data_IF_596303721359
#
_entry.id   IF_596303721359
#
_cell.length_a   1.000
_cell.length_b   1.000
_cell.length_c   1.000
_cell.angle_alpha   90.00
_cell.angle_beta   90.00
_cell.angle_gamma   90.00
#
_symmetry.space_group_name_H-M   'P 1'
#
loop_
_entity.id
_entity.type
_entity.pdbx_description
1 polymer ?
#
# COMPACT_ATOMS: atom_id res chain seq x y z
N UNK A 1 21.58 12.26 1.82
CA UNK A 1 20.08 12.29 1.29
C UNK A 1 20.60 13.69 1.41
N UNK A 2 19.89 14.18 0.30
CA UNK A 2 19.91 16.26 0.62
C UNK A 2 18.16 16.42 0.23
N UNK A 3 18.46 17.70 0.60
CA UNK A 3 16.51 18.35 0.92
C UNK A 3 16.04 18.82 -0.46
N UNK A 4 17.17 19.17 -1.19
CA UNK A 4 16.76 19.80 -2.44
C UNK A 4 17.79 19.25 -4.09
N UNK A 5 16.96 18.16 -4.85
CA UNK A 5 17.10 17.77 -6.18
C UNK A 5 18.70 18.79 -6.20
N UNK A 6 18.57 19.65 -6.52
CA UNK A 6 20.06 20.88 -7.03
C UNK A 6 21.01 20.55 -6.57
N UNK A 7 21.46 20.12 -5.21
CA UNK A 7 22.02 19.73 -4.64
C UNK A 7 22.45 17.83 -4.78
N UNK A 8 22.42 17.44 -5.37
CA UNK A 8 22.69 15.89 -5.46
C UNK A 8 23.23 15.77 -6.48
N UNK A 9 24.19 14.78 -6.21
CA UNK A 9 24.96 14.08 -7.50
C UNK A 9 23.90 13.34 -8.34
N UNK A 10 23.02 12.81 -7.48
CA UNK A 10 22.00 11.44 -8.46
C UNK A 10 20.55 11.22 -7.99
N UNK A 11 19.74 11.75 -8.56
CA UNK A 11 18.28 11.79 -7.71
C UNK A 11 17.54 10.57 -8.67
N UNK A 12 16.79 9.93 -7.49
CA UNK A 12 15.91 9.03 -7.88
C UNK A 12 14.56 9.61 -7.23
N UNK A 13 13.96 8.92 -8.96
CA UNK A 13 12.20 9.60 -8.81
C UNK A 13 11.51 8.26 -8.34
N UNK A 14 10.71 7.98 -7.11
CA UNK A 14 10.36 6.79 -7.02
C UNK A 14 8.51 7.58 -7.77
N UNK A 15 8.00 6.21 -8.22
CA UNK A 15 6.85 6.79 -8.87
C UNK A 15 5.61 6.24 -8.57
N UNK A 16 4.14 6.65 -8.78
CA UNK A 16 2.99 5.80 -8.43
C UNK A 16 2.50 5.89 -10.06
N UNK A 17 1.99 4.41 -10.13
CA UNK A 17 1.15 4.17 -11.39
C UNK A 17 -0.58 3.83 -11.12
N UNK A 18 -0.60 4.20 -9.71
CA UNK A 18 -2.29 3.67 -9.75
C UNK A 18 -3.23 4.65 -10.49
N UNK A 19 -3.14 6.06 -10.21
CA UNK A 19 -4.10 6.96 -10.75
C UNK A 19 -3.21 7.19 -11.57
N UNK A 20 -4.56 7.64 -12.95
CA UNK A 20 -3.71 8.79 -14.32
C UNK A 20 -3.15 9.68 -14.05
N UNK A 21 -3.96 10.81 -13.21
CA UNK A 21 -3.18 11.95 -12.07
C UNK A 21 -2.14 11.34 -11.82
N UNK A 22 -1.82 10.49 -10.40
CA UNK A 22 -0.02 10.34 -10.49
C UNK A 22 1.13 9.98 -10.96
N UNK A 23 0.39 9.08 -12.45
CA UNK A 23 1.14 8.92 -13.31
C UNK A 23 1.75 9.49 -14.40
N UNK A 24 0.76 10.89 -14.48
CA UNK A 24 1.34 12.34 -15.39
C UNK A 24 1.83 13.12 -14.39
N UNK A 25 2.17 13.44 -13.32
CA UNK A 25 2.93 13.71 -12.49
C UNK A 25 3.91 13.29 -11.87
N UNK A 26 3.92 11.79 -12.02
CA UNK A 26 5.19 11.34 -12.35
C UNK A 26 6.38 11.76 -13.37
N UNK A 27 5.88 12.02 -14.26
CA UNK A 27 6.29 12.05 -15.49
C UNK A 27 6.28 13.62 -16.09
N UNK A 28 5.96 14.64 -15.31
CA UNK A 28 6.08 15.78 -14.83
C UNK A 28 7.27 15.73 -13.88
N UNK A 29 7.54 15.06 -13.25
CA UNK A 29 8.19 15.35 -12.46
C UNK A 29 9.94 14.63 -13.06
N UNK A 30 9.81 13.29 -13.79
CA UNK A 30 11.27 12.80 -14.49
C UNK A 30 11.51 14.02 -15.70
N UNK A 31 10.63 14.78 -15.95
CA UNK A 31 10.84 15.83 -17.20
C UNK A 31 11.61 16.88 -16.43
N UNK A 32 11.22 17.46 -15.19
CA UNK A 32 11.99 18.19 -14.19
C UNK A 32 13.43 17.76 -14.30
N UNK A 33 13.22 16.49 -13.42
CA UNK A 33 14.52 16.33 -13.51
C UNK A 33 15.59 15.97 -13.94
N UNK A 34 15.42 16.28 -15.51
CA UNK A 34 15.93 16.09 -17.29
C UNK A 34 16.46 16.87 -17.44
N UNK A 35 15.68 18.27 -16.84
CA UNK A 35 15.70 19.43 -17.32
C UNK A 35 17.22 19.72 -16.53
N UNK A 36 17.16 19.15 -14.93
CA UNK A 36 18.48 19.87 -14.03
C UNK A 36 19.56 18.96 -14.34
N UNK A 37 19.25 17.28 -15.10
CA UNK A 37 20.38 16.78 -15.77
C UNK A 37 21.00 17.62 -17.30
N UNK A 38 20.35 18.13 -17.98
CA UNK A 38 20.94 18.78 -18.89
C UNK A 38 21.88 20.54 -18.73
N UNK A 39 21.65 20.83 -17.68
CA UNK A 39 21.99 22.07 -16.56
C UNK A 39 22.78 21.54 -16.39
N UNK A 40 23.47 20.16 -15.99
CA UNK A 40 24.60 19.86 -15.42
C UNK A 40 24.41 20.06 -13.91
N UNK A 41 23.68 20.33 -13.45
CA UNK A 41 22.82 20.12 -11.81
C UNK A 41 22.91 18.89 -11.32
N UNK A 42 22.73 17.87 -11.83
CA UNK A 42 22.46 16.51 -11.61
C UNK A 42 23.19 15.76 -12.36
N UNK A 43 24.52 14.81 -11.72
CA UNK A 43 24.86 13.98 -12.99
C UNK A 43 23.99 12.63 -12.63
N UNK A 44 23.25 12.16 -12.57
CA UNK A 44 22.23 11.24 -12.52
C UNK A 44 20.71 11.14 -12.16
N UNK A 45 20.10 10.62 -13.59
CA UNK A 45 18.58 10.10 -12.87
C UNK A 45 18.34 9.15 -13.33
N UNK A 46 17.75 8.13 -11.51
CA UNK A 46 17.03 6.70 -11.63
C UNK A 46 15.42 6.66 -11.62
N UNK A 47 14.82 5.98 -12.46
CA UNK A 47 13.28 6.22 -12.61
C UNK A 47 12.88 5.00 -11.40
N UNK A 48 12.33 4.44 -10.21
CA UNK A 48 11.86 3.42 -9.84
C UNK A 48 10.73 3.42 -9.38
N UNK A 49 9.99 2.16 -9.02
CA UNK A 49 8.71 2.31 -8.40
C UNK A 49 8.01 1.52 -8.76
N UNK A 50 6.39 2.19 -8.89
CA UNK A 50 5.14 1.21 -9.71
C UNK A 50 5.56 1.93 -11.02
N UNK A 51 5.60 3.05 -11.35
CA UNK A 51 5.53 3.11 -13.22
C UNK A 51 6.77 2.62 -13.52
N UNK A 52 7.76 2.73 -13.12
CA UNK A 52 8.80 1.96 -13.46
C UNK A 52 8.68 0.42 -13.75
N UNK A 53 7.86 -0.19 -13.25
CA UNK A 53 7.17 -1.41 -13.36
C UNK A 53 5.95 -1.73 -14.36
N UNK A 54 5.41 -0.72 -14.38
CA UNK A 54 4.32 -0.83 -14.92
C UNK A 54 4.81 -0.71 -16.59
N UNK A 55 5.67 0.39 -16.79
CA UNK A 55 6.12 1.04 -18.30
C UNK A 55 7.38 0.32 -18.84
N UNK A 56 7.91 -0.45 -17.95
CA UNK A 56 9.40 -1.20 -17.65
C UNK A 56 10.07 -0.10 -19.08
N UNK A 57 10.43 -0.83 -20.16
CA UNK A 57 11.36 -0.39 -21.07
C UNK A 57 11.03 0.71 -21.90
N UNK A 58 9.47 0.73 -21.92
CA UNK A 58 8.60 2.24 -22.52
C UNK A 58 9.61 3.22 -22.20
N UNK A 59 9.60 3.08 -20.62
CA UNK A 59 10.21 4.46 -19.94
C UNK A 59 10.88 5.28 -20.72
N UNK A 60 12.45 3.74 -21.02
CA UNK A 60 14.06 4.70 -21.41
C UNK A 60 13.19 5.03 -23.02
N UNK A 61 12.40 4.19 -23.93
CA UNK A 61 12.14 5.27 -24.93
C UNK A 61 11.39 6.33 -25.22
N UNK A 62 10.52 6.78 -24.36
CA UNK A 62 9.85 8.11 -24.01
C UNK A 62 11.08 8.96 -23.82
N UNK A 63 11.83 8.40 -22.75
CA UNK A 63 12.67 9.23 -21.97
C UNK A 63 14.47 8.49 -22.09
N UNK A 64 14.82 8.79 -22.78
CA UNK A 64 16.00 8.43 -23.74
C UNK A 64 17.22 8.72 -22.65
N UNK A 65 17.05 9.83 -21.84
CA UNK A 65 18.20 10.36 -21.14
C UNK A 65 18.15 10.13 -19.54
N UNK A 66 16.88 8.90 -19.14
CA UNK A 66 17.39 8.65 -17.81
C UNK A 66 18.30 7.57 -17.84
N UNK A 67 18.92 7.66 -16.98
CA UNK A 67 20.18 6.86 -16.90
C UNK A 67 19.73 5.19 -16.81
N UNK A 68 18.63 5.19 -15.42
CA UNK A 68 18.20 3.84 -14.99
C UNK A 68 16.77 3.94 -14.57
N UNK A 69 16.05 2.69 -15.15
CA UNK A 69 14.93 2.49 -14.53
C UNK A 69 15.06 0.91 -14.01
N UNK A 70 14.46 1.13 -12.64
CA UNK A 70 14.45 0.23 -11.74
C UNK A 70 13.22 -0.25 -11.52
N UNK A 71 12.66 -1.90 -11.52
CA UNK A 71 11.74 -2.48 -11.35
C UNK A 71 11.51 -2.58 -9.65
N UNK A 72 10.27 -2.30 -9.18
CA UNK A 72 9.77 -2.92 -7.96
C UNK A 72 10.59 -3.67 -7.14
N UNK A 73 10.48 -4.95 -7.48
CA UNK A 73 11.28 -6.08 -6.85
C UNK A 73 12.74 -5.96 -6.91
N UNK A 74 13.35 -4.85 -7.64
CA UNK A 74 14.77 -4.56 -7.70
C UNK A 74 14.87 -3.49 -6.93
N UNK A 75 14.26 -3.17 -5.81
CA UNK A 75 14.82 -1.92 -5.24
C UNK A 75 15.93 -2.26 -4.31
N UNK A 76 16.45 -3.10 -3.89
CA UNK A 76 17.72 -3.28 -3.06
C UNK A 76 19.17 -3.00 -4.03
N UNK A 77 18.57 -3.09 -5.50
CA UNK A 77 19.69 -2.75 -6.48
C UNK A 77 20.15 -1.47 -7.04
N UNK A 78 19.38 -0.11 -5.91
CA UNK A 78 19.26 0.80 -6.60
C UNK A 78 21.03 0.97 -5.99
N UNK A 79 21.73 1.19 -4.94
CA UNK A 79 22.80 1.47 -4.71
C UNK A 79 23.59 1.34 -5.47
N UNK A 80 23.92 -0.04 -5.95
CA UNK A 80 24.77 -0.47 -7.22
C UNK A 80 24.40 0.09 -8.51
N UNK A 81 23.13 0.40 -9.04
CA UNK A 81 23.04 1.19 -10.34
C UNK A 81 23.16 2.76 -9.78
N UNK A 82 23.20 3.35 -8.71
CA UNK A 82 23.87 4.79 -8.02
C UNK A 82 25.48 4.62 -9.00
N UNK A 83 26.39 3.40 -7.97
CA UNK A 83 27.62 3.57 -7.96
C UNK A 83 28.08 3.84 -9.55
N UNK A 84 27.11 2.73 -10.24
CA UNK A 84 27.83 2.29 -11.77
C UNK A 84 27.61 3.67 -12.34
N UNK A 85 26.51 4.53 -12.51
CA UNK A 85 26.01 6.02 -12.81
C UNK A 85 27.20 7.17 -12.80
N UNK A 86 27.83 7.16 -11.25
CA UNK A 86 28.53 8.34 -10.59
C UNK A 86 29.87 7.26 -11.30
N UNK A 87 29.65 6.21 -11.40
CA UNK A 87 31.38 5.79 -11.93
C UNK A 87 32.09 5.74 -13.83
N UNK A 88 30.36 6.14 -14.33
CA UNK A 88 30.59 6.57 -15.91
C UNK A 88 30.54 5.01 -16.58
N UNK A 89 29.89 3.87 -15.73
CA UNK A 89 29.43 3.14 -16.48
C UNK A 89 27.86 3.05 -16.33
N UNK A 90 26.78 3.16 -17.23
CA UNK A 90 25.38 3.34 -17.19
C UNK A 90 25.10 2.36 -17.59
N UNK A 91 25.63 0.88 -17.95
CA UNK A 91 24.97 -0.27 -18.65
C UNK A 91 25.22 -1.24 -17.05
N UNK A 92 23.84 -2.16 -17.31
CA UNK A 92 22.88 -2.05 -17.84
C UNK A 92 22.46 -1.04 -17.21
N UNK A 93 21.12 -0.48 -18.30
CA UNK A 93 20.11 0.63 -17.56
C UNK A 93 18.60 0.85 -16.99
N UNK A 94 18.32 -0.67 -17.08
CA UNK A 94 17.27 -1.56 -16.39
C UNK A 94 17.59 -2.16 -15.60
N UNK A 95 16.98 -2.68 -14.62
CA UNK A 95 17.09 -4.01 -13.85
C UNK A 95 15.34 -4.20 -13.47
N UNK A 96 15.12 -5.57 -13.27
CA UNK A 96 13.98 -6.04 -13.02
C UNK A 96 13.99 -7.35 -12.77
N UNK A 97 13.70 -7.88 -11.48
CA UNK A 97 13.60 -8.75 -10.83
C UNK A 97 12.79 -9.50 -10.56
N UNK A 98 12.06 -11.00 -10.75
CA UNK A 98 11.40 -11.76 -10.46
C UNK A 98 10.50 -11.34 -9.14
N UNK A 99 9.47 -11.59 -9.12
CA UNK A 99 8.72 -11.02 -7.89
C UNK A 99 8.91 -12.36 -6.67
N UNK A 100 9.73 -12.07 -5.73
CA UNK A 100 10.15 -12.36 -4.31
C UNK A 100 9.39 -13.67 -4.18
N UNK A 101 9.11 -14.74 -3.24
CA UNK A 101 8.17 -15.72 -2.67
C UNK A 101 7.67 -14.86 -1.70
N UNK A 102 8.13 -13.99 -0.74
CA UNK A 102 8.01 -13.58 0.36
C UNK A 102 8.01 -11.94 -0.29
N UNK A 103 7.43 -10.80 0.92
CA UNK A 103 6.85 -9.54 0.79
C UNK A 103 8.45 -9.27 1.03
N UNK A 104 8.91 -8.36 0.53
CA UNK A 104 10.84 -7.81 1.13
C UNK A 104 10.44 -7.19 2.27
N UNK A 105 11.67 -7.69 3.30
CA UNK A 105 12.44 -6.75 4.46
C UNK A 105 12.09 -5.39 4.46
N UNK A 106 11.92 -4.49 5.49
CA UNK A 106 12.30 -3.28 5.37
C UNK A 106 13.46 -2.82 6.17
N UNK A 107 14.46 -3.89 6.90
CA UNK A 107 15.09 -3.35 7.94
C UNK A 107 16.24 -2.45 7.40
N UNK A 108 16.92 -1.30 8.20
CA UNK A 108 18.08 -0.67 7.95
C UNK A 108 17.32 0.93 7.53
N UNK A 109 16.09 0.61 7.46
CA UNK A 109 15.29 1.66 6.59
C UNK A 109 15.89 3.08 7.39
N UNK A 110 15.75 4.38 6.88
CA UNK A 110 16.20 5.64 7.15
C UNK A 110 14.69 6.49 7.25
N UNK A 111 13.46 6.14 8.10
CA UNK A 111 12.35 6.95 8.12
C UNK A 111 12.04 8.35 7.77
N UNK A 112 11.57 8.99 6.94
CA UNK A 112 11.20 10.19 7.21
C UNK A 112 9.74 10.50 7.43
N UNK A 113 9.20 9.88 8.26
CA UNK A 113 7.65 10.01 8.63
C UNK A 113 8.30 11.26 10.35
N UNK A 114 6.77 11.24 10.68
CA UNK A 114 7.36 11.72 12.04
C UNK A 114 7.89 10.88 13.09
N UNK A 115 8.43 10.86 14.05
CA UNK A 115 9.59 9.99 14.77
C UNK A 115 8.50 9.07 15.49
N UNK A 116 7.67 9.34 15.86
CA UNK A 116 6.36 8.37 16.82
C UNK A 116 5.58 7.52 16.11
N UNK A 117 5.37 7.78 14.39
CA UNK A 117 4.75 6.60 13.57
C UNK A 117 5.54 5.96 12.95
N UNK A 118 5.35 4.62 13.22
CA UNK A 118 6.44 3.73 11.94
C UNK A 118 5.02 2.97 10.94
N UNK A 119 5.33 2.74 9.93
CA UNK A 119 4.49 1.77 8.99
C UNK A 119 5.15 0.71 9.08
N UNK A 120 4.53 -0.43 9.31
CA UNK A 120 5.18 -1.74 8.93
C UNK A 120 4.23 -2.20 8.47
N UNK A 121 4.55 -3.31 6.76
CA UNK A 121 4.45 -3.31 5.98
C UNK A 121 4.33 -5.15 5.66
N UNK A 122 2.96 -5.49 5.97
CA UNK A 122 2.36 -7.05 6.52
C UNK A 122 2.74 -7.64 5.48
N UNK A 123 2.23 -7.39 4.02
CA UNK A 123 2.54 -7.90 2.73
C UNK A 123 2.51 -6.93 1.50
N UNK A 124 2.74 -7.74 0.16
CA UNK A 124 2.74 -7.27 -0.91
C UNK A 124 1.44 -7.81 -1.95
N UNK A 125 1.41 -7.23 -2.98
CA UNK A 125 0.92 -7.55 -4.18
C UNK A 125 -0.78 -7.90 -3.53
N UNK A 126 -1.55 -8.32 -4.62
CA UNK A 126 -3.10 -8.65 -4.36
C UNK A 126 -3.48 -9.67 -5.02
N UNK A 127 -4.13 -10.54 -4.79
CA UNK A 127 -4.90 -11.24 -5.54
C UNK A 127 -7.08 -11.40 -6.29
N UNK A 128 -7.06 -9.86 -5.40
CA UNK A 128 -7.90 -9.05 -6.12
C UNK A 128 -8.41 -9.05 -7.10
N UNK A 129 -9.29 -9.00 -8.14
CA UNK A 129 -9.43 -8.73 -9.42
C UNK A 129 -10.27 -7.46 -9.66
N UNK A 130 -10.51 -6.73 -8.65
CA UNK A 130 -11.90 -5.41 -9.17
C UNK A 130 -11.27 -4.81 -10.17
N UNK A 131 -12.42 -4.38 -11.01
CA UNK A 131 -12.25 -3.93 -12.03
C UNK A 131 -11.67 -2.68 -12.52
N UNK A 132 -11.38 -1.54 -11.39
CA UNK A 132 -10.71 -0.15 -11.20
C UNK A 132 -9.36 -0.85 -11.31
N UNK A 133 -8.81 -1.58 -10.49
CA UNK A 133 -7.65 -1.86 -10.10
C UNK A 133 -6.29 -2.08 -10.84
N UNK A 134 -5.03 -1.55 -10.92
CA UNK A 134 -4.17 -2.23 -11.43
C UNK A 134 -2.95 -2.99 -10.77
N UNK A 135 -3.35 -2.88 -9.20
CA UNK A 135 -2.43 -3.05 -8.29
C UNK A 135 -1.82 -4.59 -8.74
N UNK A 136 -2.71 -5.80 -9.21
CA UNK A 136 -2.64 -7.05 -9.55
C UNK A 136 -1.11 -7.42 -10.13
N UNK A 137 -1.27 -6.23 -11.24
CA UNK A 137 -0.55 -6.04 -12.78
C UNK A 137 0.64 -5.74 -12.31
N UNK A 138 0.74 -4.37 -11.73
CA UNK A 138 1.75 -3.68 -11.08
C UNK A 138 2.98 -4.27 -10.01
N UNK A 139 2.02 -5.13 -9.01
CA UNK A 139 2.87 -6.01 -7.79
C UNK A 139 2.50 -7.66 -7.58
N UNK A 140 1.77 -7.60 -8.89
CA UNK A 140 1.54 -9.47 -8.46
C UNK A 140 1.04 -10.22 -7.72
N UNK A 141 1.02 -11.21 -7.32
CA UNK A 141 0.12 -12.17 -6.29
C UNK A 141 0.10 -11.78 -4.61
N UNK A 142 -0.08 -11.61 -4.24
CA UNK A 142 -0.24 -11.24 -2.54
C UNK A 142 0.74 -12.17 -2.21
N UNK A 143 1.94 -11.69 -1.22
CA UNK A 143 2.59 -12.63 -0.22
C UNK A 143 2.71 -11.94 0.97
N UNK A 144 2.87 -12.58 1.90
CA UNK A 144 2.56 -12.28 3.50
C UNK A 144 4.43 -12.07 3.45
N UNK A 145 4.55 -10.90 4.41
CA UNK A 145 6.19 -11.60 5.11
C UNK A 145 5.96 -12.40 6.42
N UNK A 146 6.36 -13.26 6.71
CA UNK A 146 7.06 -13.82 7.91
C UNK A 146 6.89 -13.18 9.36
N UNK A 147 6.09 -13.69 10.32
CA UNK A 147 5.73 -13.23 11.50
C UNK A 147 7.07 -12.75 12.23
N UNK A 148 7.87 -13.58 12.20
CA UNK A 148 9.88 -13.01 13.06
C UNK A 148 9.97 -12.17 12.41
N UNK A 149 9.68 -12.03 10.59
CA UNK A 149 10.78 -10.86 10.40
C UNK A 149 9.69 -10.07 10.40
N UNK A 150 8.44 -9.36 10.87
CA UNK A 150 7.97 -8.43 11.14
C UNK A 150 8.22 -7.83 12.62
N UNK A 151 8.47 -9.25 13.58
CA UNK A 151 8.35 -8.44 15.06
C UNK A 151 10.13 -7.83 14.67
N UNK A 152 11.17 -8.45 14.36
CA UNK A 152 12.24 -7.45 13.88
C UNK A 152 12.07 -6.76 13.32
N UNK A 153 11.21 -6.24 12.61
CA UNK A 153 11.13 -4.34 11.94
C UNK A 153 10.26 -3.51 12.93
N UNK A 154 9.24 -4.54 13.57
CA UNK A 154 8.42 -3.98 14.58
C UNK A 154 9.22 -3.33 15.60
N UNK A 155 10.36 -4.18 16.33
CA UNK A 155 11.50 -3.51 16.93
C UNK A 155 12.44 -3.21 16.61
N UNK A 156 12.76 -2.69 15.61
CA UNK A 156 13.59 -1.77 14.82
C UNK A 156 13.09 -0.30 15.02
N UNK A 157 11.80 -0.44 13.98
CA UNK A 157 10.86 1.01 14.83
C UNK A 157 10.69 1.26 16.01
N UNK A 158 10.62 0.73 16.66
CA UNK A 158 9.91 0.55 18.41
C UNK A 158 11.35 1.60 18.82
N UNK A 159 12.68 0.58 18.22
CA UNK A 159 13.57 1.38 19.05
C UNK A 159 14.72 2.47 18.10
N UNK A 160 13.47 3.02 17.20
CA UNK A 160 13.98 4.45 16.38
C UNK A 160 13.13 5.59 16.74
N UNK A 161 12.33 5.05 17.57
CA UNK A 161 11.57 6.00 18.39
C UNK A 161 10.19 5.54 17.70
N UNK A 162 9.64 5.17 17.08
CA UNK A 162 8.12 4.87 16.88
C UNK A 162 7.45 4.28 17.94
N UNK A 163 5.88 4.49 18.23
CA UNK A 163 5.11 4.52 19.51
C UNK A 163 3.89 3.77 18.73
N UNK A 164 3.28 4.64 17.72
CA UNK A 164 2.13 3.80 17.19
C UNK A 164 2.89 3.20 15.69
N UNK A 165 1.97 2.11 15.32
CA UNK A 165 2.61 0.93 14.13
C UNK A 165 1.12 0.72 13.36
N UNK A 166 1.39 1.72 11.97
CA UNK A 166 0.49 1.35 11.21
C UNK A 166 0.56 0.02 10.63
N UNK A 167 0.12 -0.80 10.42
CA UNK A 167 0.40 -1.83 9.41
C UNK A 167 -1.05 -1.79 8.40
N UNK A 168 0.29 -1.85 7.22
CA UNK A 168 -0.17 -1.73 5.75
C UNK A 168 -0.29 -2.87 4.79
N UNK A 169 -1.45 -3.51 3.57
CA UNK A 169 -1.05 -4.11 2.48
C UNK A 169 -1.78 -3.57 1.74
N UNK A 170 -1.77 -4.34 0.75
CA UNK A 170 -2.72 -3.64 -0.46
C UNK A 170 -4.29 -4.79 -0.01
N UNK A 171 -4.22 -5.59 0.99
CA UNK A 171 -5.37 -6.32 1.35
C UNK A 171 -4.72 -6.91 2.89
N UNK A 172 -4.98 -5.96 4.04
CA UNK A 172 -4.51 -6.84 5.32
C UNK A 172 -5.13 -7.75 6.03
N UNK A 173 -6.29 -8.09 5.54
CA UNK A 173 -7.43 -8.79 5.90
C UNK A 173 -6.98 -10.39 5.52
N UNK A 174 -6.12 -10.42 4.25
CA UNK A 174 -5.55 -11.46 3.78
C UNK A 174 -3.99 -12.06 4.23
N UNK A 175 -3.74 -11.49 4.97
CA UNK A 175 -2.38 -11.37 5.82
C UNK A 175 -2.40 -13.16 6.36
N UNK A 176 -1.11 -13.43 5.98
CA UNK A 176 -0.71 -14.99 6.52
C UNK A 176 -1.37 -16.41 5.64
N UNK A 177 -2.66 -16.05 4.87
CA UNK A 177 -3.07 -16.98 3.64
C UNK A 177 -2.28 -18.04 2.94
N UNK A 178 -1.59 -17.03 2.56
CA UNK A 178 -0.43 -17.77 1.54
C UNK A 178 0.59 -18.49 2.35
N UNK A 179 0.75 -18.72 3.28
CA UNK A 179 1.83 -19.09 4.27
C UNK A 179 1.25 -20.02 5.02
N UNK A 180 0.27 -19.98 5.29
CA UNK A 180 -0.56 -21.41 6.48
C UNK A 180 -1.89 -21.88 5.21
N UNK A 181 -1.72 -22.21 4.60
CA UNK A 181 -2.98 -23.32 3.69
C UNK A 181 -4.49 -22.42 3.41
N UNK A 182 -4.32 -21.22 3.27
CA UNK A 182 -5.34 -20.52 3.81
C UNK A 182 -5.84 -20.20 4.79
N UNK A 183 -5.38 -20.20 5.90
CA UNK A 183 -5.80 -19.27 7.57
C UNK A 183 -5.45 -18.24 7.34
N UNK A 184 -5.61 -17.31 8.02
CA UNK A 184 -5.46 -16.20 8.40
C UNK A 184 -4.20 -15.77 9.60
N UNK A 185 -3.38 -15.37 9.32
CA UNK A 185 -2.17 -15.36 10.97
C UNK A 185 -2.42 -13.88 11.13
N UNK A 186 -3.47 -12.92 10.89
CA UNK A 186 -3.31 -11.35 10.78
C UNK A 186 -3.73 -11.75 12.55
N UNK A 187 -4.60 -12.36 13.15
CA UNK A 187 -5.54 -12.34 14.84
C UNK A 187 -3.78 -13.05 15.24
N UNK A 188 -3.06 -13.81 14.87
CA UNK A 188 -2.08 -14.36 15.63
C UNK A 188 -0.70 -13.18 15.64
N UNK A 189 -0.57 -12.48 14.10
CA UNK A 189 -0.09 -11.30 14.09
C UNK A 189 0.21 -9.94 15.12
N UNK A 190 -1.53 -9.74 15.63
CA UNK A 190 -1.84 -8.75 16.19
C UNK A 190 -1.28 -9.09 17.55
N UNK A 191 -1.87 -9.98 18.13
CA UNK A 191 -1.36 -10.62 19.24
C UNK A 191 0.07 -10.63 19.82
N UNK A 192 0.96 -10.69 19.00
CA UNK A 192 2.09 -10.61 19.25
C UNK A 192 2.69 -9.42 19.34
N UNK A 193 2.49 -8.63 18.45
CA UNK A 193 2.63 -7.06 18.57
C UNK A 193 1.95 -6.14 19.61
N UNK A 194 0.53 -6.59 20.21
CA UNK A 194 0.16 -6.51 21.16
C UNK A 194 1.20 -6.41 22.49
N UNK A 195 2.30 -7.82 22.54
CA UNK A 195 3.34 -7.56 23.56
C UNK A 195 3.94 -6.81 23.67
N UNK A 196 4.66 -6.41 22.48
CA UNK A 196 5.71 -5.75 21.99
C UNK A 196 5.69 -4.49 23.21
N UNK A 197 6.92 -4.54 23.66
CA UNK A 197 7.01 -3.22 24.56
C UNK A 197 7.15 -2.03 24.05
N UNK A 198 7.29 -0.53 24.51
CA UNK A 198 7.18 0.29 23.59
C UNK A 198 6.36 0.92 22.38
N UNK A 199 5.41 -0.12 21.75
CA UNK A 199 4.22 0.17 20.88
C UNK A 199 3.07 0.48 21.90
N UNK A 200 2.55 1.53 21.98
CA UNK A 200 1.21 2.19 22.44
C UNK A 200 0.02 2.27 21.48
N UNK A 201 -0.01 2.08 20.05
CA UNK A 201 -0.72 2.06 18.88
C UNK A 201 -0.89 0.82 17.99
N UNK A 202 -1.33 0.16 17.87
CA UNK A 202 -1.57 -0.48 16.63
C UNK A 202 -2.53 -0.02 15.78
N UNK A 203 -2.20 0.23 14.31
CA UNK A 203 -3.52 0.73 13.41
C UNK A 203 -3.48 -0.20 12.51
N UNK A 204 -4.72 -1.02 11.81
CA UNK A 204 -4.82 -1.51 10.89
C UNK A 204 -5.49 -0.86 9.55
N UNK A 205 -4.74 -0.59 8.03
CA UNK A 205 -5.54 -0.26 7.20
C UNK A 205 -5.94 -1.51 6.13
N UNK A 206 -6.24 -0.60 4.86
CA UNK A 206 -6.64 -1.54 3.83
C UNK A 206 -7.36 -2.74 4.12
N UNK A 207 -8.14 -3.23 4.78
CA UNK A 207 -9.27 -4.21 5.38
C UNK A 207 -9.80 -4.46 3.86
N UNK A 208 -10.08 -5.91 3.46
CA UNK A 208 -11.38 -6.28 2.74
C UNK A 208 -12.10 -7.01 3.56
N UNK A 209 -13.53 -6.91 2.67
CA UNK A 209 -14.81 -6.81 3.82
C UNK A 209 -15.04 -8.29 3.89
N UNK A 210 -14.54 -9.65 3.15
CA UNK A 210 -14.58 -10.66 2.78
C UNK A 210 -13.89 -11.57 3.75
N UNK A 211 -13.12 -11.31 4.45
CA UNK A 211 -12.03 -12.05 4.39
C UNK A 211 -11.70 -11.46 6.31
N UNK A 212 -12.92 -10.95 7.05
CA UNK A 212 -12.95 -10.03 8.64
C UNK A 212 -13.89 -11.08 9.15
N UNK A 213 -13.26 -12.07 9.86
CA UNK A 213 -13.59 -13.56 10.73
C UNK A 213 -13.67 -12.98 11.65
N UNK A 214 -14.39 -14.00 12.50
CA UNK A 214 -15.22 -13.74 13.89
C UNK A 214 -13.70 -13.48 14.78
N UNK A 215 -12.87 -14.49 14.76
CA UNK A 215 -11.70 -14.08 15.25
C UNK A 215 -10.46 -12.70 15.50
N UNK A 216 -10.72 -12.07 14.34
CA UNK A 216 -10.32 -11.24 14.40
C UNK A 216 -11.20 -10.12 14.97
N UNK A 217 -12.44 -9.60 15.05
CA UNK A 217 -13.17 -9.26 15.29
C UNK A 217 -12.85 -9.48 16.66
N UNK A 218 -13.09 -10.36 17.47
CA UNK A 218 -12.42 -10.65 19.18
C UNK A 218 -11.06 -10.38 19.65
N UNK A 219 -9.72 -10.56 18.68
CA UNK A 219 -9.20 -10.40 18.76
C UNK A 219 -8.49 -8.65 19.19
N UNK A 220 -9.25 -8.05 17.75
CA UNK A 220 -9.25 -6.29 18.26
C UNK A 220 -9.79 -5.83 19.33
N UNK A 221 -11.58 -6.57 19.57
CA UNK A 221 -12.06 -5.79 20.89
C UNK A 221 -10.95 -6.36 22.13
N UNK A 222 -10.09 -7.32 22.17
CA UNK A 222 -9.67 -8.05 23.42
C UNK A 222 -8.13 -7.35 23.92
N UNK A 223 -7.63 -6.79 22.69
CA UNK A 223 -6.41 -6.49 22.31
C UNK A 223 -5.95 -4.62 23.06
N UNK A 224 -4.98 -4.66 24.04
CA UNK A 224 -4.85 -3.85 24.67
C UNK A 224 -4.64 -2.37 24.10
N UNK A 225 -3.65 -2.39 22.86
CA UNK A 225 -3.04 -1.62 21.69
C UNK A 225 -3.36 -1.99 20.19
N UNK A 226 -4.09 -2.61 19.74
CA UNK A 226 -4.77 -2.29 18.47
C UNK A 226 -5.92 -1.79 18.81
N UNK A 227 -6.14 -0.77 18.01
CA UNK A 227 -6.69 0.76 18.14
C UNK A 227 -8.20 0.20 17.68
N UNK A 228 -9.53 0.45 18.18
CA UNK A 228 -10.59 0.12 17.73
C UNK A 228 -11.02 1.26 16.33
N UNK A 229 -10.49 1.28 15.50
CA UNK A 229 -10.37 1.71 14.37
C UNK A 229 -9.90 0.95 12.76
N UNK A 230 -11.03 0.90 12.09
CA UNK A 230 -10.50 -0.38 11.20
C UNK A 230 -10.89 1.37 9.52
N UNK A 231 -9.75 0.39 8.46
CA UNK A 231 -10.39 1.55 7.28
C UNK A 231 -10.66 -0.03 6.28
N UNK A 232 -12.21 -0.18 6.10
CA UNK A 232 -12.61 -0.47 5.45
C UNK A 232 -12.86 -0.36 3.81
N UNK A 233 -12.42 0.07 2.91
CA UNK A 233 -12.67 0.37 1.57
C UNK A 233 -13.75 -0.24 1.08
N UNK A 234 -15.58 -0.01 1.28
CA UNK A 234 -16.22 -0.21 0.60
C UNK A 234 -16.27 -0.48 -0.99
N UNK A 235 -16.21 0.66 -1.47
CA UNK A 235 -16.12 1.22 -2.63
C UNK A 235 -17.74 1.98 -3.31
N UNK A 236 -18.90 0.60 -2.97
CA UNK A 236 -19.91 0.95 -3.50
C UNK A 236 -20.76 0.21 -2.53
N UNK A 237 -22.27 -0.36 -2.48
CA UNK A 237 -23.12 -0.79 -2.02
C UNK A 237 -24.45 -1.44 -2.95
N UNK A 238 -24.68 -0.36 -4.14
CA UNK A 238 -25.33 -1.51 -4.51
C UNK A 238 -24.87 -2.61 -5.60
N UNK A 239 -25.68 -3.51 -5.37
CA UNK A 239 -25.09 -4.95 -5.92
C UNK A 239 -25.02 -4.77 -7.25
N UNK A 240 -25.81 -4.10 -8.01
CA UNK A 240 -25.13 -4.09 -9.36
C UNK A 240 -24.15 -3.35 -10.26
N UNK A 241 -23.30 -2.68 -9.26
CA UNK A 241 -22.27 -1.47 -9.54
C UNK A 241 -21.02 -2.71 -8.55
N UNK A 242 -21.44 -3.36 -7.42
CA UNK A 242 -20.24 -4.31 -6.67
C UNK A 242 -20.19 -5.12 -7.79
N UNK A 243 -20.99 -5.62 -8.63
CA UNK A 243 -20.96 -6.76 -9.55
C UNK A 243 -19.74 -6.48 -10.37
N UNK A 244 -20.06 -4.98 -11.27
CA UNK A 244 -19.06 -4.63 -12.08
C UNK A 244 -18.28 -3.98 -11.17
N UNK A 245 -17.83 -3.70 -10.60
CA UNK A 245 -16.26 -4.15 -9.38
C UNK A 245 -15.69 -4.99 -9.13
N UNK A 246 -16.29 -6.39 -10.04
CA UNK A 246 -15.76 -7.48 -9.23
C UNK A 246 -15.55 -7.36 -7.70
N UNK A 247 -16.57 -7.16 -7.54
CA UNK A 247 -16.59 -7.56 -5.65
C UNK A 247 -16.92 -8.33 -5.09
N UNK A 248 -16.41 -9.14 -4.52
CA UNK A 248 -16.95 -10.45 -4.09
C UNK A 248 -17.92 -10.30 -2.91
N UNK A 249 -18.80 -9.11 -2.55
CA UNK A 249 -20.07 -8.77 -1.25
C UNK A 249 -20.36 -8.03 -1.90
N UNK A 250 -21.67 -8.77 -1.64
CA UNK A 250 -23.04 -7.91 -1.93
C UNK A 250 -23.01 -7.06 -0.57
N UNK A 251 -24.50 -5.99 -0.93
CA UNK A 251 -24.98 -5.16 -0.14
C UNK A 251 -25.48 -6.30 0.97
N UNK A 252 -25.90 -7.38 1.26
CA UNK A 252 -26.53 -7.81 2.88
C UNK A 252 -25.24 -8.44 3.30
N UNK A 253 -24.32 -8.98 3.22
CA UNK A 253 -23.30 -9.25 3.66
C UNK A 253 -22.04 -7.95 3.97
N UNK A 254 -22.21 -6.85 3.28
CA UNK A 254 -21.94 -6.01 3.88
C UNK A 254 -22.21 -5.26 5.26
N UNK A 255 -23.78 -5.22 5.08
CA UNK A 255 -24.53 -4.58 5.98
C UNK A 255 -24.46 -5.72 7.41
N UNK A 256 -24.64 -7.04 7.12
CA UNK A 256 -24.54 -7.89 8.61
C UNK A 256 -22.61 -7.87 8.88
N UNK A 257 -21.51 -7.50 7.83
CA UNK A 257 -20.35 -7.07 8.66
C UNK A 257 -20.13 -6.04 9.57
N UNK A 258 -20.83 -4.86 8.72
CA UNK A 258 -20.84 -3.85 9.68
C UNK A 258 -21.55 -3.89 11.14
N UNK A 259 -22.73 -4.42 10.94
CA UNK A 259 -23.77 -4.79 12.02
C UNK A 259 -22.77 -5.67 13.32
N UNK A 260 -21.75 -6.53 12.58
CA UNK A 260 -21.07 -7.25 13.37
C UNK A 260 -19.86 -6.97 14.35
N UNK A 261 -19.42 -5.98 13.34
CA UNK A 261 -18.31 -4.93 13.73
C UNK A 261 -18.55 -4.04 15.12
N UNK A 262 -19.51 -3.44 14.82
CA UNK A 262 -20.05 -2.52 16.21
C UNK A 262 -20.55 -3.03 16.94
N UNK A 263 -21.14 -4.30 17.05
CA UNK A 263 -21.81 -5.26 18.12
C UNK A 263 -20.17 -6.29 19.04
N UNK A 264 -19.12 -6.37 18.11
CA UNK A 264 -18.08 -6.88 18.54
C UNK A 264 -17.01 -6.03 19.01
N UNK A 265 -17.00 -5.00 18.58
CA UNK A 265 -15.71 -4.07 18.72
C UNK A 265 -16.01 -2.67 19.43
N UNK A 266 -16.13 -2.45 20.85
CA UNK A 266 -16.22 -1.35 21.68
C UNK A 266 -16.05 0.30 20.65
N UNK A 267 -16.52 1.21 21.06
CA UNK A 267 -16.17 2.27 20.37
C UNK A 267 -15.30 2.66 18.95
N UNK A 268 -15.79 1.92 18.13
CA UNK A 268 -15.31 1.20 17.16
C UNK A 268 -15.78 2.53 16.21
N UNK A 269 -14.22 3.11 15.44
CA UNK A 269 -14.44 4.05 14.30
C UNK A 269 -14.55 3.27 13.05
N UNK A 270 -14.91 3.59 11.99
CA UNK A 270 -14.89 2.83 10.47
C UNK A 270 -14.44 4.29 9.75
N UNK A 271 -13.40 4.07 9.21
CA UNK A 271 -12.87 4.66 7.83
C UNK A 271 -13.10 3.76 6.55
N UNK A 272 -13.96 4.31 5.65
CA UNK A 272 -14.37 3.81 4.42
C UNK A 272 -14.10 5.02 3.08
N UNK A 273 -13.79 3.88 1.94
CA UNK A 273 -13.32 4.60 0.76
C UNK A 273 -14.74 4.55 0.11
N UNK A 274 -15.93 5.43 -0.90
CA UNK A 274 -16.59 5.03 -1.86
C UNK A 274 -15.96 5.48 -2.85
N UNK A 275 -16.52 4.93 -4.69
CA UNK A 275 -16.56 5.65 -6.07
C UNK A 275 -17.76 6.09 -6.19
N UNK A 276 -17.58 7.02 -7.10
CA UNK A 276 -19.06 7.63 -7.48
C UNK A 276 -18.52 7.74 -8.77
N UNK A 277 -19.75 7.72 -10.01
CA UNK A 277 -19.54 7.94 -11.33
C UNK A 277 -18.80 6.83 -12.22
N UNK A 278 -18.78 5.48 -11.37
CA UNK A 278 -18.99 4.00 -11.73
C UNK A 278 -19.19 3.60 -13.31
N UNK A 279 -18.43 3.53 -14.42
CA UNK A 279 -19.04 2.98 -15.28
C UNK A 279 -20.56 2.50 -15.66
N UNK A 280 -21.66 2.49 -15.74
CA UNK A 280 -23.29 2.03 -15.37
C UNK A 280 -23.47 2.31 -13.96
N UNK A 281 -23.37 2.95 -13.48
CA UNK A 281 -23.96 3.55 -12.16
C UNK A 281 -24.75 4.61 -12.80
N UNK A 282 -26.26 4.72 -12.08
CA UNK A 282 -27.33 5.45 -12.10
C UNK A 282 -27.91 6.63 -10.97
N UNK A 283 -28.64 7.41 -11.46
CA UNK A 283 -29.04 8.35 -9.96
C UNK A 283 -29.21 7.29 -8.91
N UNK A 284 -30.46 6.36 -9.65
CA UNK A 284 -30.76 5.47 -8.80
C UNK A 284 -29.58 4.87 -7.33
N UNK A 285 -28.79 4.06 -8.24
CA UNK A 285 -27.78 3.22 -7.55
C UNK A 285 -27.13 4.47 -6.73
N UNK A 286 -26.87 5.75 -7.01
CA UNK A 286 -26.18 7.13 -6.39
C UNK A 286 -27.01 6.94 -5.16
N UNK A 287 -28.45 7.41 -4.92
CA UNK A 287 -29.24 7.76 -4.01
C UNK A 287 -29.24 6.75 -3.13
N UNK A 288 -29.01 5.38 -3.61
CA UNK A 288 -29.17 4.00 -2.98
C UNK A 288 -27.57 3.96 -1.69
N UNK A 289 -26.48 4.86 -2.03
CA UNK A 289 -25.33 4.87 -2.01
C UNK A 289 -25.12 6.15 -0.73
N UNK A 290 -26.27 7.19 -1.12
CA UNK A 290 -26.17 7.94 -0.22
C UNK A 290 -26.69 7.86 0.98
N UNK A 291 -28.07 6.75 1.06
CA UNK A 291 -28.93 6.27 1.81
C UNK A 291 -27.99 5.75 3.14
N UNK A 292 -27.33 4.83 2.25
CA UNK A 292 -26.30 3.90 3.20
C UNK A 292 -25.49 4.48 3.61
N UNK A 293 -24.76 5.69 2.89
CA UNK A 293 -23.67 6.41 4.37
C UNK A 293 -24.57 7.33 5.17
N UNK A 294 -25.59 7.76 4.84
CA UNK A 294 -26.42 8.54 6.17
C UNK A 294 -26.97 7.71 6.94
N UNK A 295 -27.26 6.48 6.92
CA UNK A 295 -27.69 5.46 7.92
C UNK A 295 -26.52 4.83 8.22
N UNK A 296 -25.21 4.56 7.78
CA UNK A 296 -23.88 4.15 8.09
C UNK A 296 -23.71 5.10 9.19
N UNK A 297 -23.38 6.09 9.09
CA UNK A 297 -22.79 7.24 9.77
C UNK A 297 -21.18 6.82 10.00
N UNK A 298 -20.47 6.87 9.03
CA UNK A 298 -18.82 6.19 9.34
C UNK A 298 -18.12 7.22 9.75
N UNK A 299 -17.59 7.17 10.40
CA UNK A 299 -16.98 8.47 11.07
C UNK A 299 -15.26 8.89 10.58
N UNK A 300 -14.76 8.28 8.99
CA UNK A 300 -14.38 8.91 8.12
C UNK A 300 -14.76 8.86 6.97
N UNK A 301 -15.06 9.24 5.93
CA UNK A 301 -15.20 9.26 4.90
C UNK A 301 -14.57 9.77 3.61
N UNK A 302 -13.51 8.95 2.76
CA UNK A 302 -13.06 9.34 1.36
C UNK A 302 -14.26 8.97 0.55
N UNK A 303 -14.18 9.97 -1.20
CA UNK A 303 -14.98 9.59 -2.08
C UNK A 303 -13.49 9.77 -3.58
N UNK A 304 -13.62 8.78 -3.94
CA UNK A 304 -13.21 8.96 -5.68
C UNK A 304 -14.62 8.82 -6.31
#
# INVERSE_FOLDING_TARGET
VVSQPEHADLVVVNTCAFLASARQEAYQVIEEMLRLKRQGRIRGLIVAGCLAQWDQQALLAQYPEVDHVLGLFARDEIVQAADRILSGQPEPRTTFLPQPDHAMEELGRVRITLPHVGYLKIADGCDRQCSFCTIPQIRGRYRSKPIDHLLAEAEELVADGARELILIAQDSSAYGRDLAQGRSLLPELLRQLDRLEGVRWIRLMYLYPLLIGQELIETIASARKVLPYLDLPLQHISDPILKRMDRLVDQARTLELLDRLRAGIPRLAIRTTLMVGFPGETDAHFQELVRFVQRQRFERLGVF
#
